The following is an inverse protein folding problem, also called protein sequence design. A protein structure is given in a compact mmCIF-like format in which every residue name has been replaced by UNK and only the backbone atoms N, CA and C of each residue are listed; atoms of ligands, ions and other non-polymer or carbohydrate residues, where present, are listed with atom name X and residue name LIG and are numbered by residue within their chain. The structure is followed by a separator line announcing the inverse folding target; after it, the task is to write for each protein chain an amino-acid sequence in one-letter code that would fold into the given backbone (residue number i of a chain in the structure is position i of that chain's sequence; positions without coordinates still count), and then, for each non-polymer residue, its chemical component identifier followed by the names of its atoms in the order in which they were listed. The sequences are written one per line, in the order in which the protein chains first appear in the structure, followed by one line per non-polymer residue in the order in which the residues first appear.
data_IF_477712254370
#
_entry.id   IF_477712254370
#
_cell.length_a   1.000
_cell.length_b   1.000
_cell.length_c   1.000
_cell.angle_alpha   90.00
_cell.angle_beta   90.00
_cell.angle_gamma   90.00
#
_symmetry.space_group_name_H-M   'P 1'
#
loop_
_entity.id
_entity.type
_entity.pdbx_description
1 polymer ?
#
# COMPACT_ATOMS: atom_id res chain seq x y z
N UNK A 1 -12.79 0.23 -26.87
CA UNK A 1 -11.77 0.87 -25.83
C UNK A 1 -12.32 0.26 -24.57
N UNK A 2 -11.16 -0.64 -23.82
CA UNK A 2 -12.08 -1.22 -22.41
C UNK A 2 -11.41 0.07 -21.76
N UNK A 3 -13.11 -0.23 -20.75
CA UNK A 3 -13.11 1.08 -19.65
C UNK A 3 -11.88 0.53 -18.62
N UNK A 4 -11.09 1.50 -18.38
CA UNK A 4 -10.37 0.86 -16.78
C UNK A 4 -11.09 1.10 -15.90
N UNK A 5 -10.98 -0.28 -15.32
CA UNK A 5 -11.48 -0.03 -13.67
C UNK A 5 -10.45 0.42 -12.68
N UNK A 6 -10.68 1.52 -12.48
CA UNK A 6 -9.87 2.25 -11.40
C UNK A 6 -10.79 1.99 -10.21
N UNK A 7 -9.63 1.36 -8.74
CA UNK A 7 -10.20 1.25 -7.41
C UNK A 7 -10.10 2.78 -6.83
N UNK A 8 -10.94 2.81 -5.78
CA UNK A 8 -11.00 3.81 -4.59
C UNK A 8 -10.14 3.44 -3.69
N UNK A 9 -8.39 3.80 -3.03
CA UNK A 9 -8.28 2.98 -2.42
C UNK A 9 -7.43 4.09 -1.26
N UNK A 10 -7.97 5.33 -1.30
CA UNK A 10 -7.71 6.40 -0.43
C UNK A 10 -8.19 5.93 1.37
N UNK A 11 -9.13 5.36 1.72
CA UNK A 11 -9.35 4.74 2.96
C UNK A 11 -8.18 4.40 3.39
N UNK A 12 -7.39 3.80 2.78
CA UNK A 12 -6.13 2.49 3.56
C UNK A 12 -5.27 3.51 4.09
N UNK A 13 -5.13 4.18 4.21
CA UNK A 13 -3.53 5.58 4.80
C UNK A 13 -4.86 6.99 5.15
N UNK A 14 -4.79 7.12 6.18
CA UNK A 14 -4.91 8.00 6.86
C UNK A 14 -4.55 9.39 6.82
N UNK A 15 -4.98 10.79 5.97
CA UNK A 15 -4.42 12.00 5.90
C UNK A 15 -4.11 12.64 7.46
N UNK A 16 -2.84 13.50 7.12
CA UNK A 16 -2.48 14.31 8.12
C UNK A 16 -1.76 15.07 7.57
N UNK A 17 -1.51 16.73 8.08
CA UNK A 17 -0.76 17.57 7.88
C UNK A 17 0.81 17.20 8.47
N UNK A 18 1.51 17.10 7.49
CA UNK A 18 2.87 17.03 8.01
C UNK A 18 3.66 17.70 9.23
N UNK A 19 3.18 19.38 8.97
CA UNK A 19 3.34 20.07 10.48
C UNK A 19 2.76 20.48 11.71
N UNK A 20 1.58 20.04 11.60
CA UNK A 20 0.85 19.33 12.88
C UNK A 20 1.00 18.39 14.01
N UNK A 21 1.81 17.81 13.10
CA UNK A 21 2.30 16.74 14.06
C UNK A 21 3.82 16.73 14.43
N UNK A 22 4.51 17.95 14.19
CA UNK A 22 5.89 18.04 14.53
C UNK A 22 6.67 19.56 14.95
N UNK A 23 7.34 19.62 15.83
CA UNK A 23 7.65 20.39 16.86
C UNK A 23 9.17 20.29 17.16
N UNK A 24 9.62 18.83 16.25
CA UNK A 24 11.08 18.49 16.66
C UNK A 24 11.73 17.89 15.44
N UNK A 25 12.99 17.47 15.24
CA UNK A 25 13.21 16.31 14.24
C UNK A 25 12.76 15.33 14.18
N UNK A 26 12.93 14.54 13.56
CA UNK A 26 11.98 13.53 13.37
C UNK A 26 12.98 12.44 13.29
N UNK A 27 12.49 11.47 13.88
CA UNK A 27 13.43 10.18 14.38
C UNK A 27 13.94 9.43 13.42
N UNK A 28 14.90 8.79 13.17
CA UNK A 28 15.64 8.20 12.15
C UNK A 28 14.87 6.67 11.89
N UNK A 29 14.06 6.49 10.67
CA UNK A 29 13.27 4.96 10.64
C UNK A 29 14.12 4.41 10.26
N UNK A 30 14.06 3.18 10.38
CA UNK A 30 14.89 1.84 10.11
C UNK A 30 14.27 0.69 9.08
N UNK A 31 14.47 0.22 8.15
CA UNK A 31 13.68 -1.56 7.79
C UNK A 31 12.58 -1.09 7.27
N UNK A 32 12.15 -2.33 6.71
CA UNK A 32 10.88 -2.25 5.84
C UNK A 32 10.03 -2.45 6.50
N UNK A 33 8.35 -2.69 5.96
CA UNK A 33 6.99 -2.35 6.69
C UNK A 33 7.01 -4.44 6.38
N UNK A 34 6.99 -4.80 7.34
CA UNK A 34 6.15 -6.58 7.18
C UNK A 34 4.71 -6.43 6.75
N UNK A 35 4.15 -7.02 6.16
CA UNK A 35 3.11 -7.11 5.38
C UNK A 35 2.03 -7.00 6.55
N UNK A 36 2.57 -8.57 7.89
CA UNK A 36 1.35 -8.15 8.54
C UNK A 36 0.89 -7.78 9.29
N UNK A 37 1.92 -6.50 9.56
CA UNK A 37 1.39 -5.58 10.44
C UNK A 37 0.72 -4.37 9.89
N UNK A 38 -0.02 -4.70 8.43
CA UNK A 38 -0.70 -3.68 8.21
C UNK A 38 -2.14 -4.16 8.35
N UNK A 39 -1.87 -5.01 9.36
CA UNK A 39 -3.45 -5.45 9.42
C UNK A 39 -4.21 -4.47 10.20
N UNK A 40 -5.77 -3.88 10.63
CA UNK A 40 -6.02 -3.09 10.97
C UNK A 40 -5.82 -2.86 12.69
N UNK A 41 -5.61 -4.33 13.15
CA UNK A 41 -5.32 -4.60 14.75
C UNK A 41 -4.02 -4.73 15.04
N UNK A 42 -3.05 -3.91 14.20
CA UNK A 42 -1.55 -3.75 13.86
C UNK A 42 -1.22 -1.99 14.35
N UNK A 43 -0.31 -1.98 15.83
CA UNK A 43 0.18 -0.52 15.62
C UNK A 43 0.85 0.20 14.67
N UNK A 44 1.49 -0.68 13.64
CA UNK A 44 1.91 0.14 12.95
C UNK A 44 1.44 0.72 11.69
N UNK A 45 -0.24 -0.02 11.81
CA UNK A 45 -1.24 0.18 10.92
C UNK A 45 -1.86 1.46 11.05
N UNK A 46 -1.74 1.48 12.61
CA UNK A 46 -2.57 2.53 13.03
C UNK A 46 -1.55 3.90 13.19
N UNK A 47 -0.11 3.47 13.04
CA UNK A 47 0.65 5.34 12.92
C UNK A 47 0.89 5.44 11.30
N UNK A 48 0.44 5.07 10.63
CA UNK A 48 0.54 4.98 8.96
C UNK A 48 -0.55 6.67 8.99
N UNK A 49 0.72 7.16 7.83
CA UNK A 49 -0.08 8.54 7.47
C UNK A 49 0.59 8.91 6.41
N UNK A 50 -0.94 9.50 5.29
CA UNK A 50 0.00 9.97 4.32
C UNK A 50 -0.17 11.74 4.27
N UNK A 51 0.67 12.42 3.39
CA UNK A 51 0.79 13.83 3.87
C UNK A 51 -0.63 14.50 3.19
N UNK A 52 -1.77 15.15 3.77
CA UNK A 52 -2.33 16.01 3.30
C UNK A 52 -2.44 16.43 1.98
N UNK A 53 -1.36 16.92 1.36
CA UNK A 53 -1.30 17.49 -0.18
C UNK A 53 -1.19 16.27 -1.05
N UNK A 54 -1.30 14.83 -1.01
CA UNK A 54 -1.02 14.31 -1.75
C UNK A 54 -2.15 13.82 -2.50
N UNK A 55 -1.95 13.73 -3.56
CA UNK A 55 -3.64 13.48 -4.30
C UNK A 55 -4.36 12.05 -3.27
N UNK A 56 -5.15 12.04 -4.32
CA UNK A 56 -6.38 10.62 -3.68
C UNK A 56 -5.73 9.51 -4.47
N UNK A 57 -5.75 8.48 -3.41
CA UNK A 57 -5.43 6.80 -3.71
C UNK A 57 -6.08 6.22 -4.79
N UNK A 58 -7.04 6.82 -6.13
CA UNK A 58 -7.76 6.49 -6.97
C UNK A 58 -7.05 5.85 -8.50
N UNK A 59 -5.95 6.20 -9.13
CA UNK A 59 -5.66 6.14 -10.14
C UNK A 59 -5.16 4.45 -10.39
N UNK A 60 -5.00 3.64 -9.46
CA UNK A 60 -4.79 2.58 -9.74
C UNK A 60 -6.20 1.63 -10.05
N UNK A 61 -5.64 0.87 -11.39
CA UNK A 61 -6.94 0.01 -11.60
C UNK A 61 -6.63 -1.41 -11.06
N UNK A 62 -7.72 -2.23 -11.40
CA UNK A 62 -7.43 -3.79 -10.64
C UNK A 62 -5.76 -4.55 -11.50
N UNK A 63 -5.62 -4.92 -12.91
CA UNK A 63 -4.37 -4.99 -13.12
C UNK A 63 -3.39 -4.49 -12.53
N UNK A 64 -3.03 -3.18 -12.27
CA UNK A 64 -1.64 -2.84 -11.06
C UNK A 64 -1.41 -3.33 -9.70
N UNK A 65 -2.91 -3.08 -8.84
CA UNK A 65 -2.60 -4.16 -7.80
C UNK A 65 -2.97 -5.47 -7.82
N UNK A 66 -3.56 -6.58 -9.05
CA UNK A 66 -2.81 -8.04 -9.04
C UNK A 66 -1.82 -7.89 -9.59
N UNK A 67 -1.06 -7.63 -10.23
CA UNK A 67 0.28 -7.31 -10.67
C UNK A 67 1.35 -7.37 -9.64
N UNK A 68 1.06 -6.37 -8.66
CA UNK A 68 1.89 -5.72 -7.65
C UNK A 68 2.37 -6.98 -6.61
N UNK A 69 0.51 -7.35 -5.83
CA UNK A 69 0.67 -8.27 -4.87
C UNK A 69 1.25 -9.65 -5.35
N UNK A 70 0.83 -10.20 -6.71
CA UNK A 70 1.59 -11.20 -7.15
C UNK A 70 3.06 -11.33 -7.27
N UNK A 71 3.70 -10.20 -7.90
CA UNK A 71 5.15 -10.14 -8.12
C UNK A 71 5.16 -10.72 -6.60
N UNK A 72 5.00 -9.44 -5.59
CA UNK A 72 5.37 -9.45 -4.28
C UNK A 72 5.39 -10.92 -3.52
N UNK A 73 4.08 -11.65 -3.90
CA UNK A 73 4.08 -12.77 -3.80
C UNK A 73 4.80 -13.98 -3.89
N UNK A 74 5.31 -13.97 -5.78
CA UNK A 74 5.86 -14.51 -6.08
C UNK A 74 7.82 -14.10 -5.68
N UNK A 75 7.82 -12.93 -5.01
CA UNK A 75 9.52 -12.89 -4.52
C UNK A 75 10.24 -12.04 -5.81
N UNK A 76 9.43 -11.74 -6.21
CA UNK A 76 10.22 -10.52 -7.44
C UNK A 76 10.51 -9.46 -6.86
N UNK A 77 11.28 -8.71 -7.08
CA UNK A 77 11.38 -7.24 -6.89
C UNK A 77 9.72 -6.12 -7.09
N UNK A 78 9.93 -5.52 -5.98
CA UNK A 78 9.05 -4.44 -5.94
C UNK A 78 9.60 -3.63 -5.82
N UNK A 79 9.19 -1.78 -6.31
CA UNK A 79 9.91 -0.67 -6.10
C UNK A 79 9.09 -0.08 -4.27
N UNK A 80 10.77 0.10 -3.79
CA UNK A 80 10.71 0.43 -2.36
C UNK A 80 9.55 1.68 -2.25
N UNK A 81 9.26 1.71 -0.87
CA UNK A 81 8.25 2.77 -0.64
C UNK A 81 9.46 3.72 0.29
N UNK A 82 8.91 5.50 0.30
CA UNK A 82 9.97 6.20 0.29
C UNK A 82 8.99 6.89 1.74
N UNK A 83 9.33 6.46 2.99
CA UNK A 83 8.80 6.66 4.24
C UNK A 83 9.61 7.98 5.09
N UNK A 84 8.80 8.67 6.18
CA UNK A 84 9.72 9.56 6.81
C UNK A 84 8.88 9.46 8.58
N UNK A 85 9.84 9.63 9.14
CA UNK A 85 9.06 9.33 10.88
C UNK A 85 9.06 10.74 11.38
N UNK A 86 7.45 11.30 11.96
CA UNK A 86 7.97 12.07 12.79
C UNK A 86 7.94 11.76 14.18
N UNK A 87 8.59 13.15 14.24
CA UNK A 87 9.22 13.25 15.86
C UNK A 87 7.86 12.54 16.84
N UNK A 88 6.62 12.98 16.61
CA UNK A 88 5.10 12.49 17.37
C UNK A 88 5.10 11.00 17.28
N UNK A 89 5.90 10.42 15.91
CA UNK A 89 5.74 8.70 16.11
C UNK A 89 4.87 8.58 14.79
N UNK A 90 4.78 9.19 14.46
CA UNK A 90 3.56 8.83 13.19
C UNK A 90 4.60 8.57 11.73
N UNK A 91 4.31 7.52 10.86
CA UNK A 91 5.11 7.02 9.92
C UNK A 91 4.37 7.75 8.74
N UNK A 92 4.90 8.70 8.04
CA UNK A 92 4.43 9.03 6.93
C UNK A 92 4.55 8.30 5.56
N UNK A 93 3.89 8.37 4.69
CA UNK A 93 4.26 7.84 3.45
C UNK A 93 4.46 8.81 2.42
N UNK A 94 5.44 9.48 2.04
CA UNK A 94 5.95 10.52 0.82
C UNK A 94 6.20 9.44 -0.01
N UNK A 95 6.76 8.64 -0.54
CA UNK A 95 6.68 8.08 -1.94
C UNK A 95 5.47 6.59 -2.04
N UNK A 96 4.96 5.75 -2.66
CA UNK A 96 3.93 4.86 -3.20
C UNK A 96 3.10 4.36 -1.96
N UNK A 97 1.89 5.66 -1.95
CA UNK A 97 0.68 5.47 -1.42
C UNK A 97 0.10 4.83 -2.10
N UNK A 98 -0.47 4.31 -3.29
CA UNK A 98 -0.69 3.53 -4.26
C UNK A 98 -0.29 2.19 -3.72
N UNK A 99 1.15 1.78 -3.90
CA UNK A 99 1.76 0.65 -3.75
C UNK A 99 1.09 -0.28 -2.09
N UNK A 100 1.11 0.58 -1.61
CA UNK A 100 0.77 0.47 -0.04
C UNK A 100 -0.63 -0.05 0.63
N UNK A 101 -1.07 1.19 0.01
CA UNK A 101 -2.64 1.17 -0.07
C UNK A 101 -3.05 -0.48 -0.81
N UNK A 102 -2.14 -0.55 -2.02
CA UNK A 102 -3.01 -1.97 -2.45
C UNK A 102 -2.47 -3.28 -1.32
N UNK A 103 -1.05 -2.78 -0.83
CA UNK A 103 -0.71 -4.49 0.47
C UNK A 103 -2.40 -4.20 1.16
N UNK A 104 -2.48 -2.58 2.06
CA UNK A 104 -3.25 -2.60 3.10
C UNK A 104 -4.78 -3.34 2.48
N UNK A 105 -5.10 -3.48 1.38
CA UNK A 105 -6.15 -3.79 0.82
C UNK A 105 -6.49 -5.26 0.89
N UNK A 106 -5.29 -5.59 0.37
CA UNK A 106 -5.55 -6.86 0.16
C UNK A 106 -5.24 -7.74 1.65
N UNK A 107 -4.50 -7.35 2.51
CA UNK A 107 -4.68 -8.32 4.14
C UNK A 107 -5.84 -7.72 4.89
N UNK A 108 -6.59 -6.54 4.85
CA UNK A 108 -7.79 -6.42 5.15
C UNK A 108 -8.65 -6.90 4.19
N UNK A 109 -8.61 -7.75 3.15
CA UNK A 109 -9.67 -7.88 2.20
C UNK A 109 -11.10 -6.72 1.77
N UNK A 110 -10.13 -5.50 1.76
CA UNK A 110 -11.18 -4.27 1.75
C UNK A 110 -11.37 -3.68 0.46
N UNK A 111 -10.29 -3.62 -0.55
CA UNK A 111 -10.00 -3.46 -2.33
C UNK A 111 -11.05 -1.94 -2.59
N UNK A 112 -11.15 -0.85 -1.58
CA UNK A 112 -12.08 0.08 -1.62
C UNK A 112 -13.74 0.38 -1.70
N UNK A 113 -13.71 -0.86 -0.57
CA UNK A 113 -15.45 -1.26 -0.20
C UNK A 113 -15.72 -2.32 0.88
N UNK A 114 -14.66 -2.95 1.59
CA UNK A 114 -14.61 -3.29 2.75
C UNK A 114 -14.69 -2.49 3.96
N UNK A 115 -14.90 -3.26 5.27
CA UNK A 115 -14.56 -2.45 5.97
C UNK A 115 -14.28 -0.86 6.69
N UNK A 116 -12.95 -0.64 6.13
CA UNK A 116 -12.30 0.43 6.21
C UNK A 116 -12.33 1.60 5.00
N UNK A 117 -13.05 1.16 4.14
CA UNK A 117 -13.37 1.98 3.10
C UNK A 117 -14.84 2.14 3.41
N UNK A 118 -15.99 1.50 4.18
CA UNK A 118 -17.10 1.68 4.54
C UNK A 118 -17.13 2.80 5.30
N UNK A 119 -16.11 2.91 6.59
CA UNK A 119 -16.25 3.35 7.36
C UNK A 119 -15.81 4.87 7.27
N UNK A 120 -14.76 4.95 6.01
CA UNK A 120 -13.75 5.77 6.00
C UNK A 120 -15.24 7.15 4.67
N UNK A 121 -15.58 6.54 3.84
CA UNK A 121 -16.94 7.03 3.37
C UNK A 121 -18.02 7.05 3.60
N UNK A 122 -18.28 6.69 5.23
CA UNK A 122 -19.77 6.75 6.12
C UNK A 122 -20.45 5.95 5.28
N UNK A 123 -20.39 4.69 4.37
CA UNK A 123 -21.31 3.57 3.37
C UNK A 123 -21.79 4.16 2.31
N UNK A 124 -21.41 5.28 1.96
CA UNK A 124 -21.23 6.25 0.42
C UNK A 124 -20.81 5.91 -0.55
N UNK A 125 -20.60 4.58 -0.68
CA UNK A 125 -19.35 4.07 -1.73
C UNK A 125 -20.31 4.25 -2.98
N UNK A 126 -20.16 4.37 -3.99
CA UNK A 126 -20.97 4.34 -5.57
C UNK A 126 -21.05 2.95 -5.68
N UNK A 127 -21.81 2.21 -6.31
CA UNK A 127 -22.26 0.95 -6.19
C UNK A 127 -21.08 0.93 -7.47
N UNK A 128 -21.08 1.41 -8.92
CA UNK A 128 -19.77 0.84 -9.80
C UNK A 128 -18.49 0.71 -8.70
N UNK A 129 -18.46 1.57 -7.90
CA UNK A 129 -16.65 1.35 -7.40
C UNK A 129 -16.89 0.07 -6.39
N UNK A 130 -18.15 -0.13 -5.89
CA UNK A 130 -18.40 -1.71 -4.94
C UNK A 130 -18.23 -3.22 -6.16
N UNK A 131 -18.40 -2.88 -7.14
CA UNK A 131 -18.64 -3.70 -8.26
C UNK A 131 -17.39 -3.99 -8.62
N UNK A 132 -16.09 -3.05 -9.05
CA UNK A 132 -14.70 -3.04 -9.05
C UNK A 132 -14.14 -3.84 -8.14
N UNK A 133 -14.56 -3.26 -7.09
CA UNK A 133 -13.57 -4.07 -5.75
C UNK A 133 -14.03 -5.38 -5.63
N UNK A 134 -15.30 -5.62 -5.74
CA UNK A 134 -15.49 -7.05 -5.95
C UNK A 134 -14.84 -7.77 -7.29
N UNK A 135 -14.62 -7.31 -7.96
CA UNK A 135 -14.02 -8.06 -9.11
C UNK A 135 -12.64 -8.04 -8.62
N UNK A 136 -11.78 -7.04 -8.52
CA UNK A 136 -10.17 -7.17 -7.67
C UNK A 136 -10.19 -8.27 -6.78
N UNK A 137 -10.65 -8.33 -6.12
CA UNK A 137 -11.06 -9.70 -4.88
C UNK A 137 -10.74 -10.93 -5.77
N UNK A 138 -11.94 -10.60 -6.55
CA UNK A 138 -12.37 -12.32 -7.19
C UNK A 138 -10.55 -12.66 -8.16
N UNK A 139 -10.19 -11.35 -8.93
CA UNK A 139 -9.29 -11.65 -9.46
C UNK A 139 -7.84 -11.68 -8.36
N UNK A 140 -7.68 -11.37 -7.70
CA UNK A 140 -6.75 -11.62 -6.34
C UNK A 140 -6.72 -13.22 -6.19
N UNK A 141 -7.93 -13.50 -5.10
CA UNK A 141 -8.52 -14.87 -4.97
C UNK A 141 -7.53 -15.50 -6.20
N UNK A 142 -8.09 -15.41 -7.23
CA UNK A 142 -7.71 -16.53 -7.97
C UNK A 142 -6.62 -16.59 -8.91
N UNK A 143 -6.10 -15.44 -8.63
CA UNK A 143 -4.76 -15.14 -9.21
C UNK A 143 -3.56 -15.60 -8.49
N UNK A 144 -3.35 -14.44 -7.24
CA UNK A 144 -2.45 -14.89 -6.02
C UNK A 144 -2.60 -15.23 -4.73
N UNK A 145 -4.23 -15.43 -4.77
CA UNK A 145 -4.42 -16.16 -3.27
C UNK A 145 -4.89 -14.93 -2.00
N UNK A 146 -5.64 -15.19 -1.47
CA UNK A 146 -6.19 -14.17 -0.33
C UNK A 146 -5.09 -14.54 0.58
N UNK A 147 -4.80 -13.38 1.80
CA UNK A 147 -3.60 -13.15 2.74
C UNK A 147 -3.98 -14.16 3.35
N UNK A 148 -4.87 -14.12 3.77
CA UNK A 148 -5.82 -15.01 4.84
C UNK A 148 -5.58 -16.10 4.92
N UNK A 149 -5.37 -17.06 3.76
CA UNK A 149 -4.91 -18.15 2.82
C UNK A 149 -3.45 -18.02 3.20
N UNK A 150 -2.97 -17.19 2.86
CA UNK A 150 -1.00 -17.68 2.67
C UNK A 150 -0.27 -17.46 3.66
N UNK A 151 -0.75 -16.75 4.76
CA UNK A 151 -0.59 -16.74 5.93
C UNK A 151 -0.18 -18.20 6.79
N UNK A 152 -1.22 -18.65 6.54
CA UNK A 152 -1.61 -20.41 7.09
C UNK A 152 -1.23 -21.09 7.24
N UNK A 153 -0.65 -21.12 5.31
CA UNK A 153 -0.04 -22.27 4.54
C UNK A 153 1.46 -22.95 5.24
N UNK A 154 1.96 -22.47 6.28
CA UNK A 154 3.17 -23.23 7.06
C UNK A 154 2.08 -23.96 8.19
N UNK A 155 1.02 -23.83 8.62
CA UNK A 155 0.33 -24.33 9.73
C UNK A 155 -0.20 -25.82 8.87
N UNK A 156 -0.61 -25.62 8.16
CA UNK A 156 -1.29 -27.13 6.95
C UNK A 156 -0.07 -28.68 7.01
N UNK A 157 -0.69 -29.42 7.08
CA UNK A 157 -0.23 -30.75 7.28
C UNK A 157 0.61 -30.89 6.20
N UNK A 158 0.35 -31.32 4.80
CA UNK A 158 1.25 -31.16 3.08
C UNK A 158 1.27 -30.07 2.85
N UNK A 159 1.54 -28.55 2.71
CA UNK A 159 1.49 -27.28 1.98
C UNK A 159 2.44 -28.10 0.83
N UNK A 160 2.61 -27.64 -0.32
CA UNK A 160 3.26 -27.89 -2.08
C UNK A 160 4.32 -26.85 -1.43
N UNK A 161 5.83 -27.20 -2.39
CA UNK A 161 6.84 -26.12 -1.85
C UNK A 161 6.36 -25.01 -2.69
N UNK A 162 5.69 -24.80 -4.08
CA UNK A 162 5.51 -23.66 -3.72
C UNK A 162 4.48 -23.11 -3.04
N UNK A 163 3.52 -22.99 -2.66
CA UNK A 163 3.00 -22.70 -1.63
C UNK A 163 3.56 -22.45 -0.27
N UNK A 164 4.84 -23.22 0.20
CA UNK A 164 5.63 -22.93 1.46
C UNK A 164 6.72 -21.97 0.61
N UNK A 165 6.88 -21.77 -0.40
CA UNK A 165 7.82 -20.44 -1.27
C UNK A 165 6.55 -18.89 -0.87
N UNK A 166 5.45 -19.69 -1.51
CA UNK A 166 4.66 -18.21 -0.97
C UNK A 166 4.60 -17.57 0.40
N UNK A 167 4.39 -18.42 1.31
CA UNK A 167 4.45 -18.56 2.42
C UNK A 167 5.85 -17.02 2.84
N UNK A 168 6.47 -18.18 2.77
CA UNK A 168 7.98 -17.77 3.21
C UNK A 168 8.11 -15.92 2.59
N UNK A 169 7.55 -15.58 1.33
CA UNK A 169 7.92 -14.50 0.37
C UNK A 169 7.25 -13.10 1.40
N UNK A 170 6.03 -13.76 1.44
CA UNK A 170 4.72 -12.73 2.19
C UNK A 170 5.26 -12.24 3.28
N UNK A 171 6.54 -13.16 4.39
CA UNK A 171 6.90 -12.62 5.16
C UNK A 171 7.94 -11.79 5.01
N UNK A 172 8.34 -11.64 4.28
CA UNK A 172 9.41 -10.03 3.76
C UNK A 172 8.86 -8.84 3.93
N UNK A 173 9.84 -8.39 5.01
CA UNK A 173 9.22 -6.46 4.81
C UNK A 173 8.71 -5.99 3.02
N UNK A 174 8.10 -5.13 3.24
CA UNK A 174 7.92 -4.32 2.07
C UNK A 174 9.48 -3.41 2.02
N UNK A 175 10.38 -3.56 1.34
CA UNK A 175 11.38 -2.48 1.44
C UNK A 175 10.83 -1.21 1.39
N UNK A 176 11.91 -0.64 2.15
CA UNK A 176 11.66 1.27 2.49
C UNK A 176 13.34 1.85 2.32
N UNK A 177 12.89 3.02 1.91
CA UNK A 177 14.15 4.10 2.08
C UNK A 177 13.34 4.97 3.19
N UNK A 178 14.14 6.01 4.12
CA UNK A 178 13.76 6.79 4.89
C UNK A 178 14.31 8.40 4.53
N UNK A 179 13.27 9.06 4.67
CA UNK A 179 13.84 10.71 4.90
C UNK A 179 14.26 11.10 6.18
N UNK A 180 15.94 11.23 5.85
CA UNK A 180 16.12 12.02 7.39
C UNK A 180 15.94 13.35 7.55
N UNK A 181 15.18 14.14 8.54
CA UNK A 181 15.17 15.67 8.60
C UNK A 181 13.80 15.55 9.42
N UNK A 182 13.43 17.30 9.26
CA UNK A 182 12.36 17.59 9.95
C UNK A 182 10.73 17.43 8.83
N UNK A 183 10.17 18.00 8.92
CA UNK A 183 8.67 18.30 7.97
C UNK A 183 9.32 18.97 6.70
N UNK A 184 9.64 19.73 6.62
CA UNK A 184 10.13 20.69 5.81
C UNK A 184 10.93 19.94 4.61
N UNK A 185 12.02 18.79 5.07
CA UNK A 185 12.93 17.99 4.64
C UNK A 185 12.26 16.73 3.83
N UNK A 186 10.96 16.73 4.60
CA UNK A 186 9.90 15.42 3.75
C UNK A 186 9.07 15.89 2.70
N UNK A 187 8.71 16.96 2.93
CA UNK A 187 8.03 17.86 2.26
C UNK A 187 8.67 18.43 0.47
N UNK A 188 10.05 18.63 1.30
CA UNK A 188 10.67 18.47 0.19
C UNK A 188 11.16 17.44 -1.22
N UNK A 189 11.13 16.13 -0.22
CA UNK A 189 11.86 15.48 -0.58
C UNK A 189 10.23 14.74 -1.67
N UNK A 190 9.26 15.01 -0.85
CA UNK A 190 8.10 14.87 -1.92
C UNK A 190 7.72 15.78 -3.26
N UNK A 191 8.04 16.93 -2.84
CA UNK A 191 8.04 17.47 -4.32
C UNK A 191 8.87 16.92 -5.21
N UNK A 192 10.46 16.68 -4.81
CA UNK A 192 11.05 16.61 -5.84
C UNK A 192 11.38 15.42 -6.52
N UNK A 193 10.77 13.67 -5.48
CA UNK A 193 10.68 12.68 -6.35
C UNK A 193 9.31 12.38 -7.15
N UNK A 194 7.98 13.25 -6.54
CA UNK A 194 7.01 13.06 -7.29
C UNK A 194 6.51 14.29 -8.51
N UNK A 195 6.88 15.45 -8.36
CA UNK A 195 6.16 16.43 -9.52
C UNK A 195 7.40 16.18 -10.93
N UNK A 196 8.40 16.05 -10.25
CA UNK A 196 10.10 15.62 -11.50
C UNK A 196 9.76 14.57 -12.47
N UNK A 197 8.34 13.44 -12.51
CA UNK A 197 8.39 12.34 -13.06
C UNK A 197 8.09 13.01 -14.13
N UNK A 198 9.13 12.87 -15.26
CA UNK A 198 9.34 12.89 -16.87
C UNK A 198 8.64 11.98 -17.19
N UNK A 199 7.49 12.11 -18.16
CA UNK A 199 7.20 11.09 -19.38
C UNK A 199 8.19 10.21 -19.79
N UNK A 200 7.63 8.99 -19.94
CA UNK A 200 7.94 7.96 -20.48
C UNK A 200 8.27 8.04 -21.80
N UNK A 201 9.50 8.01 -22.09
CA UNK A 201 9.63 8.54 -23.46
C UNK A 201 9.05 6.49 -24.32
N UNK A 202 8.87 6.86 -25.69
CA UNK A 202 8.35 5.98 -26.41
C UNK A 202 9.15 4.56 -26.62
N UNK A 203 10.50 5.01 -26.43
CA UNK A 203 11.82 4.16 -26.86
C UNK A 203 11.39 3.17 -25.69
N UNK A 204 10.87 3.80 -24.51
CA UNK A 204 10.93 2.79 -23.27
C UNK A 204 9.25 1.97 -22.94
N UNK A 205 8.96 2.05 -23.72
CA UNK A 205 7.25 1.18 -24.25
C UNK A 205 7.93 0.15 -25.12
N UNK A 206 8.26 -1.16 -24.38
CA UNK A 206 8.40 -2.14 -24.87
C UNK A 206 7.60 -3.13 -24.71
#
# INVERSE_FOLDING_TARGET
MQMVKRLNLDAMIKREDLEISTTGRGSIGSGGIPVSELQTNRLHYGLLRKPSFQRVTNDWDIDNVVTLIKAFRNGSLIPALILWKSDAGYTFVIDGAHRLSAFIAWVNDDYGAGPISRRFFEDKIPKQQKDYADECRQRVVSEVGSYAEISTILQQENPTRERIKWASNIGKPLDAQWVEGDADTAEDSFLAINQRAVEINETENI
#
